data_IF_001779003012
#
_entry.id   IF_001779003012
#
_cell.length_a   1.000
_cell.length_b   1.000
_cell.length_c   1.000
_cell.angle_alpha   90.00
_cell.angle_beta   90.00
_cell.angle_gamma   90.00
#
_symmetry.space_group_name_H-M   'P 1'
#
loop_
_entity.id
_entity.type
_entity.pdbx_description
1 polymer ?
#
# COMPACT_ATOMS: atom_id res chain seq x y z
N UNK A 1 -69.80 30.84 17.82
CA UNK A 1 -69.25 30.40 16.79
C UNK A 1 -67.10 30.44 17.11
N UNK A 2 -67.24 31.33 18.07
CA UNK A 2 -65.45 31.83 18.44
C UNK A 2 -65.07 30.64 19.05
N UNK A 3 -65.52 29.87 20.21
CA UNK A 3 -65.03 28.51 20.70
C UNK A 3 -65.11 27.45 19.83
N UNK A 4 -65.88 27.55 18.71
CA UNK A 4 -65.62 26.02 18.01
C UNK A 4 -64.12 26.23 17.15
N UNK A 5 -63.84 27.35 16.52
CA UNK A 5 -63.11 27.78 15.71
C UNK A 5 -61.32 27.63 16.64
N UNK A 6 -61.29 27.65 17.84
CA UNK A 6 -60.74 27.34 18.75
C UNK A 6 -60.37 26.12 18.78
N UNK A 7 -61.53 25.03 19.43
CA UNK A 7 -61.24 23.88 19.68
C UNK A 7 -60.69 23.25 18.14
N UNK A 8 -61.28 23.47 17.26
CA UNK A 8 -60.92 22.93 15.57
C UNK A 8 -59.10 23.44 15.57
N UNK A 9 -58.82 24.21 16.12
CA UNK A 9 -57.04 24.74 15.75
C UNK A 9 -56.74 23.96 16.85
N UNK A 10 -57.11 23.55 18.06
CA UNK A 10 -56.23 22.43 19.05
C UNK A 10 -56.41 21.32 18.77
N UNK A 11 -57.44 21.30 17.97
CA UNK A 11 -57.27 19.50 17.30
C UNK A 11 -56.33 19.45 15.97
N UNK A 12 -55.79 20.66 15.25
CA UNK A 12 -55.45 20.47 14.18
C UNK A 12 -53.50 20.47 14.48
N UNK A 13 -53.09 21.28 15.49
CA UNK A 13 -52.23 21.33 15.74
C UNK A 13 -51.62 20.10 16.85
N UNK A 14 -52.62 19.45 17.61
CA UNK A 14 -52.35 18.21 18.16
C UNK A 14 -52.11 16.85 17.00
N UNK A 15 -53.19 17.14 15.68
CA UNK A 15 -52.93 16.22 14.69
C UNK A 15 -51.75 16.13 14.07
N UNK A 16 -51.24 17.32 13.58
CA UNK A 16 -50.01 18.10 12.85
C UNK A 16 -49.21 17.03 13.73
N UNK A 17 -48.68 17.42 14.95
CA UNK A 17 -47.50 16.88 15.77
C UNK A 17 -47.51 15.24 15.65
N UNK A 18 -48.52 14.99 15.41
CA UNK A 18 -48.68 12.73 15.16
C UNK A 18 -47.56 12.68 13.77
N UNK A 19 -47.45 13.25 13.03
CA UNK A 19 -46.90 13.15 11.34
C UNK A 19 -45.50 13.04 11.93
N UNK A 20 -45.00 13.20 12.50
CA UNK A 20 -43.30 13.93 12.44
C UNK A 20 -42.10 12.98 13.07
N UNK A 21 -42.77 11.83 13.57
CA UNK A 21 -42.50 10.48 14.34
C UNK A 21 -41.79 9.44 13.15
N UNK A 22 -41.70 9.46 12.45
CA UNK A 22 -41.85 7.87 11.54
C UNK A 22 -40.44 8.43 10.92
N UNK A 23 -39.33 7.33 11.42
CA UNK A 23 -37.93 7.49 10.91
C UNK A 23 -38.06 6.04 10.00
N UNK A 24 -36.99 6.56 9.26
CA UNK A 24 -36.90 5.12 8.05
C UNK A 24 -35.19 4.49 8.38
N UNK A 25 -35.41 3.25 8.07
CA UNK A 25 -33.76 2.44 7.93
C UNK A 25 -34.13 1.90 6.39
N UNK A 26 -32.89 2.95 5.83
CA UNK A 26 -32.73 2.34 4.02
C UNK A 26 -31.93 0.95 4.05
N UNK A 27 -31.95 0.57 2.84
CA UNK A 27 -31.16 -0.72 2.26
C UNK A 27 -29.64 -0.67 2.71
N UNK A 28 -29.44 -1.72 3.15
CA UNK A 28 -28.01 -1.47 3.39
C UNK A 28 -27.41 -1.40 5.03
N UNK A 29 -28.81 -0.20 5.39
CA UNK A 29 -28.65 -0.07 7.30
C UNK A 29 -29.01 -1.05 8.10
N UNK A 30 -28.89 -1.08 9.10
CA UNK A 30 -29.41 -1.30 10.41
C UNK A 30 -30.05 -0.38 11.80
N UNK A 31 -30.81 -0.49 12.27
CA UNK A 31 -30.85 0.29 13.04
C UNK A 31 -31.05 -0.07 14.66
N UNK A 32 -30.45 0.21 15.77
CA UNK A 32 -30.96 0.63 17.17
C UNK A 32 -31.35 1.55 17.79
N UNK A 33 -32.42 0.83 18.48
CA UNK A 33 -33.41 1.88 19.30
C UNK A 33 -33.18 1.71 20.80
N UNK A 34 -33.08 2.81 21.37
CA UNK A 34 -32.89 3.43 22.68
C UNK A 34 -34.06 4.09 23.29
N UNK A 35 -34.47 3.24 23.93
CA UNK A 35 -35.61 3.83 25.26
C UNK A 35 -35.01 4.64 26.05
N UNK A 36 -35.53 5.97 26.06
CA UNK A 36 -35.27 6.93 27.41
C UNK A 36 -35.79 6.51 28.42
N UNK A 37 -37.20 6.54 27.91
CA UNK A 37 -38.34 6.56 28.98
C UNK A 37 -38.97 4.94 29.28
N UNK A 38 -39.89 4.67 30.13
CA UNK A 38 -40.87 3.71 30.55
C UNK A 38 -40.50 2.11 31.06
N UNK A 39 -40.91 1.36 31.14
CA UNK A 39 -40.49 -0.02 31.62
C UNK A 39 -39.18 -0.76 30.88
N UNK A 40 -39.21 -0.58 29.47
CA UNK A 40 -38.28 -1.12 28.50
C UNK A 40 -37.50 -0.10 28.56
N UNK A 41 -36.73 0.86 29.20
CA UNK A 41 -35.98 1.82 29.18
C UNK A 41 -34.57 1.16 29.18
N UNK A 42 -33.55 1.47 28.01
CA UNK A 42 -32.47 0.72 27.47
C UNK A 42 -32.69 0.81 26.56
N UNK A 43 -30.76 0.06 25.87
CA UNK A 43 -30.96 -0.25 24.28
C UNK A 43 -31.58 -1.49 23.79
N UNK A 44 -32.47 -1.08 23.18
CA UNK A 44 -33.19 -2.54 22.61
C UNK A 44 -32.62 -3.71 21.79
N UNK A 45 -32.98 -5.12 22.16
CA UNK A 45 -32.07 -6.50 21.58
C UNK A 45 -32.41 -6.17 20.57
N UNK A 46 -33.60 -5.88 19.79
CA UNK A 46 -33.90 -6.14 18.64
C UNK A 46 -33.52 -5.29 17.57
N UNK A 47 -32.70 -5.64 16.13
CA UNK A 47 -32.18 -4.73 15.86
C UNK A 47 -33.33 -4.45 14.39
N UNK A 48 -33.51 -3.12 13.93
CA UNK A 48 -34.29 -2.82 13.29
C UNK A 48 -33.87 -2.83 11.90
N UNK A 49 -34.03 -3.59 11.00
CA UNK A 49 -33.89 -4.24 9.54
C UNK A 49 -34.19 -2.81 8.47
N UNK A 50 -34.83 -2.55 7.45
CA UNK A 50 -35.33 -1.90 6.42
C UNK A 50 -36.64 -1.70 6.42
N UNK A 51 -37.17 -0.83 6.71
CA UNK A 51 -38.63 -0.63 7.07
C UNK A 51 -38.70 1.37 7.47
N UNK A 52 -39.69 1.12 7.86
CA UNK A 52 -40.60 2.35 8.33
C UNK A 52 -41.16 2.25 9.66
N UNK A 53 -39.98 3.09 10.57
CA UNK A 53 -40.65 2.78 12.62
C UNK A 53 -41.19 3.86 12.54
N UNK A 54 -42.13 3.71 13.85
CA UNK A 54 -42.92 4.77 14.67
C UNK A 54 -41.63 4.94 15.79
N UNK A 55 -40.70 6.39 15.79
CA UNK A 55 -39.79 6.09 16.83
C UNK A 55 -40.69 7.77 17.67
N UNK A 56 -41.08 7.18 19.11
CA UNK A 56 -41.47 7.93 19.86
C UNK A 56 -40.56 9.33 20.68
N UNK A 57 -40.99 10.26 21.10
CA UNK A 57 -40.74 11.65 21.62
C UNK A 57 -39.27 11.18 22.88
N UNK A 58 -39.68 10.03 23.13
CA UNK A 58 -38.65 9.29 24.20
C UNK A 58 -37.66 8.53 23.76
N UNK A 59 -37.52 8.06 22.26
CA UNK A 59 -36.52 7.38 21.70
C UNK A 59 -35.95 7.48 20.54
N UNK A 60 -34.68 6.93 20.65
CA UNK A 60 -33.49 7.38 19.74
C UNK A 60 -33.37 6.23 18.86
N UNK A 61 -33.15 6.41 17.70
CA UNK A 61 -32.88 5.78 16.33
C UNK A 61 -31.46 5.57 16.05
N UNK A 62 -30.55 4.89 16.32
CA UNK A 62 -28.84 4.77 15.38
C UNK A 62 -28.80 4.23 14.56
N UNK A 63 -28.75 4.85 13.02
CA UNK A 63 -28.00 4.16 11.86
C UNK A 63 -26.72 3.48 11.76
N UNK A 64 -26.89 2.67 11.47
CA UNK A 64 -25.38 1.54 11.09
C UNK A 64 -25.23 0.96 9.74
N UNK A 65 -24.15 1.31 8.85
CA UNK A 65 -24.35 0.91 7.71
C UNK A 65 -23.86 -0.57 7.63
N UNK A 66 -24.48 -1.58 7.06
CA UNK A 66 -23.74 -3.03 7.15
C UNK A 66 -23.27 -2.85 5.75
N UNK A 67 -23.33 -2.14 4.64
CA UNK A 67 -22.14 -2.45 3.24
C UNK A 67 -20.94 -1.72 3.67
N UNK A 68 -19.96 -1.86 2.57
CA UNK A 68 -18.69 -1.54 2.79
C UNK A 68 -18.77 0.25 2.73
N UNK A 69 -18.23 0.89 3.51
CA UNK A 69 -17.88 2.22 3.34
C UNK A 69 -16.56 2.34 3.74
N UNK A 70 -15.84 3.48 2.49
CA UNK A 70 -15.00 3.95 2.22
C UNK A 70 -14.20 5.61 3.23
N UNK A 71 -13.28 5.75 3.75
CA UNK A 71 -13.28 6.99 4.73
C UNK A 71 -11.64 7.27 4.00
N UNK A 72 -11.30 8.45 4.23
CA UNK A 72 -9.84 9.01 4.07
C UNK A 72 -9.63 9.40 5.21
N UNK A 73 -8.62 9.40 6.06
CA UNK A 73 -8.26 10.28 6.80
C UNK A 73 -6.86 10.89 6.41
N UNK A 74 -7.09 12.35 5.63
CA UNK A 74 -5.76 12.91 5.43
C UNK A 74 -5.81 14.41 5.58
N UNK A 75 -4.83 14.77 5.34
CA UNK A 75 -4.16 16.39 5.78
C UNK A 75 -5.07 17.28 4.46
N UNK A 76 -6.04 16.59 3.64
CA UNK A 76 -6.25 17.59 2.52
C UNK A 76 -7.65 17.52 2.68
N UNK A 77 -7.86 19.24 3.03
CA UNK A 77 -9.63 19.34 3.55
C UNK A 77 -10.40 18.83 2.32
N UNK A 78 -9.83 19.09 0.89
CA UNK A 78 -10.71 18.51 -0.08
C UNK A 78 -11.18 16.92 -0.16
N UNK A 79 -10.25 16.08 0.42
CA UNK A 79 -10.82 14.79 0.25
C UNK A 79 -11.05 14.53 1.72
N UNK A 80 -12.47 14.06 2.20
CA UNK A 80 -12.61 13.39 3.72
C UNK A 80 -13.49 14.33 4.72
N UNK A 81 -12.47 14.52 5.55
CA UNK A 81 -13.13 16.08 6.43
C UNK A 81 -12.49 17.55 5.81
N UNK A 82 -13.77 18.50 6.54
CA UNK A 82 -12.68 19.67 6.34
C UNK A 82 -11.89 20.15 7.03
N UNK A 83 -11.42 19.08 8.38
CA UNK A 83 -10.11 19.24 9.19
C UNK A 83 -9.67 18.78 8.55
N UNK A 84 -7.52 18.69 9.18
CA UNK A 84 -6.84 17.83 8.85
C UNK A 84 -6.72 16.33 9.91
N UNK A 85 -7.05 15.26 9.27
CA UNK A 85 -6.98 14.19 9.89
C UNK A 85 -5.93 13.39 9.45
N UNK A 86 -4.66 13.72 9.23
CA UNK A 86 -3.59 13.25 9.29
C UNK A 86 -3.35 12.29 10.15
N UNK A 87 -2.78 11.00 10.40
CA UNK A 87 -2.29 10.59 11.77
C UNK A 87 -0.49 11.02 11.81
N UNK A 88 -0.62 11.13 12.72
CA UNK A 88 1.22 11.42 13.16
C UNK A 88 1.55 9.86 14.23
N UNK A 89 2.96 9.78 14.22
CA UNK A 89 3.28 8.87 14.69
C UNK A 89 5.11 8.84 15.15
N UNK A 90 5.54 7.97 15.80
CA UNK A 90 7.09 8.24 16.16
C UNK A 90 8.33 7.06 15.61
N UNK A 91 9.01 6.82 15.11
CA UNK A 91 9.72 5.47 14.17
C UNK A 91 10.71 5.32 15.54
N UNK A 92 11.47 4.21 15.71
CA UNK A 92 12.69 3.61 16.75
C UNK A 92 13.38 4.61 17.28
N UNK A 93 13.80 5.87 15.91
CA UNK A 93 14.72 6.66 16.70
C UNK A 93 13.61 7.97 16.99
N UNK A 94 12.75 8.15 17.31
CA UNK A 94 11.86 8.81 18.02
C UNK A 94 11.41 9.78 16.96
N UNK A 95 11.69 9.84 15.46
CA UNK A 95 11.30 10.62 14.51
C UNK A 95 9.71 10.73 14.32
N UNK A 96 9.22 12.22 14.23
CA UNK A 96 8.09 11.98 13.91
C UNK A 96 7.36 12.02 12.72
N UNK A 97 7.10 11.13 12.25
CA UNK A 97 6.25 11.16 10.57
C UNK A 97 4.98 11.07 10.54
N UNK A 98 4.13 12.06 9.84
CA UNK A 98 3.21 11.99 9.23
C UNK A 98 2.27 10.84 8.29
N UNK A 99 1.16 10.58 7.96
CA UNK A 99 0.79 9.04 6.99
C UNK A 99 -1.04 10.22 6.58
N UNK A 100 -1.24 9.62 5.56
CA UNK A 100 -2.64 9.68 5.19
C UNK A 100 -3.21 8.41 4.99
N UNK A 101 -3.87 7.94 5.21
CA UNK A 101 -4.73 6.43 5.68
C UNK A 101 -6.29 6.71 5.04
N UNK A 102 -6.52 5.48 4.37
CA UNK A 102 -7.80 4.73 3.41
C UNK A 102 -8.12 4.02 4.50
N UNK A 103 -9.38 3.95 4.94
CA UNK A 103 -9.88 2.69 5.61
C UNK A 103 -11.49 2.24 4.50
N UNK A 104 -11.45 0.47 4.47
CA UNK A 104 -12.73 0.23 4.36
C UNK A 104 -13.33 -0.69 5.65
N UNK A 105 -14.36 -0.07 6.05
CA UNK A 105 -15.03 -1.23 6.91
C UNK A 105 -16.47 -0.70 6.43
N UNK A 106 -17.28 -2.17 7.91
CA UNK A 106 -18.02 -2.17 7.53
C UNK A 106 -18.92 -2.26 8.88
N UNK A 107 -20.55 -2.99 9.65
CA UNK A 107 -20.54 -3.08 10.76
C UNK A 107 -21.52 -4.30 10.59
N UNK A 108 -21.23 -5.07 11.48
CA UNK A 108 -21.84 -6.77 11.43
C UNK A 108 -23.10 -6.38 12.03
N UNK A 109 -24.14 -6.70 11.19
CA UNK A 109 -25.61 -6.31 11.67
C UNK A 109 -26.07 -7.52 13.71
N UNK A 110 -25.38 -8.68 12.89
CA UNK A 110 -25.48 -9.22 14.54
C UNK A 110 -24.85 -8.80 15.73
N UNK A 111 -23.58 -7.98 15.64
CA UNK A 111 -23.11 -7.82 16.92
C UNK A 111 -23.54 -6.12 16.92
N UNK A 112 -24.68 -5.62 16.53
CA UNK A 112 -24.83 -3.93 16.41
C UNK A 112 -24.84 -3.85 17.91
N UNK A 113 -26.12 -4.49 18.35
CA UNK A 113 -26.24 -4.14 19.97
C UNK A 113 -25.18 -3.88 20.98
N UNK A 114 -24.67 -4.82 20.85
CA UNK A 114 -23.49 -4.94 21.45
C UNK A 114 -22.18 -4.14 21.37
N UNK A 115 -22.40 -3.40 20.14
CA UNK A 115 -21.15 -2.28 19.99
C UNK A 115 -21.70 -1.46 20.01
N UNK A 116 -23.01 -1.39 20.16
CA UNK A 116 -23.68 0.54 20.59
C UNK A 116 -23.88 0.48 22.22
N UNK A 117 -23.93 -1.00 22.89
CA UNK A 117 -24.00 -0.96 24.04
C UNK A 117 -22.27 -0.59 24.90
N UNK A 118 -21.30 -0.80 24.46
CA UNK A 118 -19.95 -0.52 24.41
C UNK A 118 -19.69 0.74 24.09
N UNK A 119 -19.83 1.29 23.14
CA UNK A 119 -19.42 2.70 22.91
C UNK A 119 -20.26 3.71 22.52
N UNK A 120 -21.92 3.84 22.71
CA UNK A 120 -22.84 4.65 22.84
C UNK A 120 -22.73 5.56 22.08
N UNK A 121 -22.33 5.31 21.00
CA UNK A 121 -22.06 6.28 19.78
C UNK A 121 -22.93 5.92 18.15
N UNK A 122 -23.12 6.69 17.78
CA UNK A 122 -23.71 6.55 16.44
C UNK A 122 -22.13 6.23 15.03
N UNK A 123 -22.02 5.71 13.35
CA UNK A 123 -21.51 5.03 13.26
C UNK A 123 -20.75 6.53 12.50
N UNK A 124 -21.00 7.67 12.40
CA UNK A 124 -19.85 8.71 11.99
C UNK A 124 -18.82 8.90 13.60
N UNK A 125 -19.47 8.90 14.44
CA UNK A 125 -18.55 9.43 16.32
C UNK A 125 -17.75 7.52 16.17
N UNK A 126 -18.30 6.60 15.68
CA UNK A 126 -17.29 5.62 15.70
C UNK A 126 -16.49 5.34 15.07
N UNK A 127 -16.39 5.70 13.63
CA UNK A 127 -15.30 6.41 12.39
C UNK A 127 -14.47 7.36 13.06
N UNK A 128 -14.78 8.42 13.61
CA UNK A 128 -14.17 9.37 13.96
C UNK A 128 -12.95 9.03 15.12
N UNK A 129 -13.64 8.68 16.37
CA UNK A 129 -13.16 8.52 17.16
C UNK A 129 -12.30 7.08 17.50
N UNK A 130 -13.63 6.33 17.45
CA UNK A 130 -12.98 4.87 18.09
C UNK A 130 -11.78 4.29 16.87
N UNK A 131 -12.25 4.16 15.70
CA UNK A 131 -11.67 3.95 14.69
C UNK A 131 -10.06 4.30 14.45
N UNK A 132 -10.33 5.74 14.46
CA UNK A 132 -9.07 6.38 14.14
C UNK A 132 -8.42 6.48 15.51
N UNK A 133 -8.55 6.39 16.90
CA UNK A 133 -8.20 6.35 17.81
C UNK A 133 -6.98 5.01 17.88
N UNK A 134 -7.77 3.94 17.09
CA UNK A 134 -7.21 2.59 17.44
C UNK A 134 -6.31 2.42 16.27
N UNK A 135 -6.57 2.70 15.09
CA UNK A 135 -5.50 3.28 13.93
C UNK A 135 -4.31 4.03 14.93
N UNK A 136 -3.93 5.04 15.22
CA UNK A 136 -3.59 5.75 15.90
C UNK A 136 -2.64 4.92 16.88
N UNK A 137 -3.02 4.38 17.61
CA UNK A 137 -2.44 3.44 18.61
C UNK A 137 -1.37 2.04 18.05
N UNK A 138 -2.02 1.41 17.02
CA UNK A 138 -1.77 0.53 15.96
C UNK A 138 -0.43 1.00 15.37
N UNK A 139 -0.37 2.49 14.41
CA UNK A 139 0.79 3.00 14.01
C UNK A 139 1.58 3.46 15.12
N UNK A 140 1.71 3.64 15.75
CA UNK A 140 3.03 3.71 17.21
C UNK A 140 3.52 2.45 17.78
N UNK A 141 2.03 2.35 18.09
CA UNK A 141 2.92 0.61 18.65
C UNK A 141 3.85 -0.11 17.38
N UNK A 142 3.46 -0.26 16.31
CA UNK A 142 4.16 -1.05 15.15
C UNK A 142 5.53 -0.10 14.64
N UNK A 143 5.15 1.33 14.59
CA UNK A 143 6.07 2.14 13.89
C UNK A 143 7.19 2.34 15.21
N UNK A 144 6.90 2.44 16.50
CA UNK A 144 7.89 2.34 17.04
C UNK A 144 9.16 1.46 17.16
N UNK A 145 9.24 0.33 16.60
CA UNK A 145 10.00 -1.11 16.88
C UNK A 145 10.54 -0.76 15.07
N UNK A 146 10.38 0.38 14.26
CA UNK A 146 10.72 -0.09 12.98
C UNK A 146 11.75 1.40 12.49
N UNK A 147 12.92 1.32 12.41
CA UNK A 147 13.52 2.20 11.61
C UNK A 147 12.92 3.15 10.31
N UNK A 148 13.74 4.47 10.91
CA UNK A 148 12.64 5.45 9.60
C UNK A 148 13.13 5.41 8.31
N UNK A 149 14.33 4.71 8.03
CA UNK A 149 14.58 4.60 6.82
C UNK A 149 14.03 3.21 6.36
N UNK A 150 13.63 2.50 7.05
CA UNK A 150 12.40 0.87 6.49
C UNK A 150 11.14 1.91 6.53
N UNK A 151 10.51 2.70 7.15
CA UNK A 151 9.31 2.98 6.85
C UNK A 151 8.69 4.44 5.56
N UNK A 152 10.09 4.78 5.41
CA UNK A 152 10.32 5.83 4.30
C UNK A 152 10.51 4.77 2.79
N UNK A 153 10.90 4.17 3.08
CA UNK A 153 11.28 2.63 2.18
C UNK A 153 10.65 1.48 2.21
N UNK A 154 11.19 0.91 2.07
CA UNK A 154 10.91 -1.01 1.33
C UNK A 154 9.47 -1.45 2.55
N UNK A 155 9.72 -0.84 3.96
CA UNK A 155 9.16 -1.24 5.02
C UNK A 155 7.47 -1.05 5.27
N UNK A 156 7.30 0.24 3.93
CA UNK A 156 6.00 1.38 4.36
C UNK A 156 4.78 -0.10 4.33
N UNK A 157 4.88 -1.27 3.24
CA UNK A 157 4.13 -2.08 3.11
C UNK A 157 3.80 -3.36 4.18
N UNK A 158 4.32 -3.37 4.77
CA UNK A 158 4.93 -4.36 5.82
C UNK A 158 4.29 -3.69 7.49
N UNK A 159 4.19 -2.26 7.40
CA UNK A 159 4.26 -1.61 8.43
C UNK A 159 2.45 -1.50 8.68
N UNK A 160 1.96 -0.84 7.27
CA UNK A 160 0.49 -0.68 7.20
C UNK A 160 -0.02 -2.42 7.14
N UNK A 161 0.15 -3.05 6.24
CA UNK A 161 -0.20 -5.09 7.17
C UNK A 161 -0.40 -5.08 8.28
N UNK A 162 0.80 -4.77 9.19
CA UNK A 162 0.65 -5.11 10.61
C UNK A 162 0.04 -4.47 11.19
N UNK A 163 -0.17 -3.29 10.74
CA UNK A 163 -1.35 -2.04 11.58
C UNK A 163 -2.79 -1.99 11.27
N UNK A 164 -3.18 -2.79 9.99
CA UNK A 164 -4.22 -3.21 9.30
C UNK A 164 -4.89 -4.65 10.10
N UNK A 165 -4.26 -5.65 10.61
CA UNK A 165 -4.20 -6.90 11.20
C UNK A 165 -4.61 -6.62 12.78
N UNK A 166 -3.45 -5.57 13.62
CA UNK A 166 -4.02 -5.10 14.98
C UNK A 166 -5.30 -4.54 15.10
N UNK A 167 -5.21 -3.46 14.24
CA UNK A 167 -6.90 -2.66 13.83
C UNK A 167 -8.13 -3.86 14.04
N UNK A 168 -7.78 -4.43 12.87
CA UNK A 168 -9.10 -5.65 12.09
C UNK A 168 -9.24 -6.51 13.60
N UNK A 169 -8.17 -7.38 14.03
CA UNK A 169 -7.95 -8.16 15.29
C UNK A 169 -9.19 -7.49 16.68
N UNK A 170 -8.60 -6.09 16.67
CA UNK A 170 -9.31 -5.38 18.23
C UNK A 170 -10.87 -5.04 17.93
N UNK A 171 -11.03 -4.66 16.47
CA UNK A 171 -11.93 -4.18 16.02
C UNK A 171 -13.33 -4.92 15.83
N UNK A 172 -12.88 -6.17 15.24
CA UNK A 172 -14.26 -7.44 14.82
C UNK A 172 -14.49 -7.72 16.20
N UNK A 173 -13.79 -8.43 17.12
CA UNK A 173 -14.60 -8.37 18.33
C UNK A 173 -15.38 -7.59 18.83
N UNK A 174 -15.78 -6.39 18.59
CA UNK A 174 -16.86 -5.53 18.98
C UNK A 174 -17.36 -5.49 17.72
N UNK A 175 -17.67 -6.14 16.61
CA UNK A 175 -18.75 -6.06 15.67
C UNK A 175 -18.27 -5.03 15.01
N UNK A 176 -17.21 -4.44 14.46
CA UNK A 176 -16.87 -3.20 13.75
C UNK A 176 -15.62 -3.93 12.46
N UNK A 177 -15.89 -4.31 11.58
CA UNK A 177 -15.31 -5.61 10.44
C UNK A 177 -14.74 -3.75 9.49
N UNK A 178 -12.87 -4.29 9.70
CA UNK A 178 -12.06 -3.53 8.75
C UNK A 178 -11.90 -4.21 7.68
N UNK A 179 -12.40 -4.26 6.24
CA UNK A 179 -12.02 -4.94 5.06
C UNK A 179 -10.41 -4.64 5.08
N UNK A 180 -9.89 -3.16 4.86
CA UNK A 180 -8.95 -2.67 4.07
C UNK A 180 -8.37 -1.48 4.96
N UNK A 181 -7.17 -1.40 5.25
CA UNK A 181 -6.28 -0.31 5.57
C UNK A 181 -5.56 -0.13 4.59
N UNK A 182 -5.40 1.05 3.49
CA UNK A 182 -4.30 1.69 2.85
C UNK A 182 -4.24 2.53 2.42
N UNK A 183 -2.52 3.08 2.49
CA UNK A 183 -1.95 4.38 2.50
C UNK A 183 -2.20 4.60 1.50
N UNK A 184 -2.36 6.02 1.52
CA UNK A 184 -2.77 7.60 0.48
C UNK A 184 -1.61 8.36 0.45
N UNK A 185 -0.38 7.97 -0.58
CA UNK A 185 0.00 9.23 -1.02
C UNK A 185 1.52 8.13 -0.42
N UNK A 186 2.40 8.90 0.56
CA UNK A 186 3.73 8.73 0.67
C UNK A 186 3.68 9.16 2.10
N UNK A 187 4.43 8.52 3.20
CA UNK A 187 4.89 8.71 4.60
C UNK A 187 5.48 9.85 4.50
N UNK A 188 5.29 11.31 5.08
CA UNK A 188 5.97 12.51 5.24
C UNK A 188 6.86 12.35 6.21
N UNK A 189 7.88 12.78 5.50
CA UNK A 189 9.06 12.98 7.63
C UNK A 189 9.89 14.09 7.19
N UNK A 190 10.86 14.67 8.27
CA UNK A 190 11.14 16.21 8.36
C UNK A 190 12.26 16.17 7.31
N UNK A 191 12.17 17.31 6.31
CA UNK A 191 13.16 17.76 5.20
C UNK A 191 14.74 17.34 5.71
N UNK A 192 14.79 18.05 6.99
CA UNK A 192 16.81 17.28 7.29
C UNK A 192 16.84 16.01 7.28
N UNK A 193 15.83 15.15 7.67
CA UNK A 193 15.66 13.87 7.81
C UNK A 193 15.75 12.31 6.02
N UNK A 194 14.75 13.56 5.47
CA UNK A 194 14.40 13.19 4.23
C UNK A 194 16.13 13.56 3.39
N UNK A 195 16.88 14.94 3.95
CA UNK A 195 17.96 15.24 2.83
C UNK A 195 19.08 14.27 2.94
N UNK A 196 19.03 13.73 4.19
CA UNK A 196 20.15 12.76 4.91
C UNK A 196 19.94 11.49 4.56
N UNK A 197 18.65 11.21 4.35
CA UNK A 197 18.20 9.81 3.37
C UNK A 197 18.67 9.54 2.48
N UNK A 198 18.06 10.45 1.02
CA UNK A 198 18.19 10.69 -0.05
C UNK A 198 20.32 10.92 -0.37
N UNK A 199 20.81 11.70 0.77
CA UNK A 199 22.15 11.46 0.08
C UNK A 199 23.01 10.02 1.01
N UNK A 200 22.44 9.47 1.77
CA UNK A 200 23.05 8.20 2.03
C UNK A 200 22.80 6.95 0.96
N UNK A 201 21.60 7.15 0.48
CA UNK A 201 20.86 6.45 -0.91
C UNK A 201 21.87 6.45 -1.76
N UNK A 202 21.78 7.56 -2.35
CA UNK A 202 22.91 8.25 -3.40
C UNK A 202 24.45 7.33 -3.15
N UNK A 203 24.76 7.90 -2.02
CA UNK A 203 26.18 7.39 -1.54
C UNK A 203 26.09 5.80 -1.90
N UNK A 204 25.11 4.82 -1.34
CA UNK A 204 25.13 4.00 -1.63
C UNK A 204 24.93 3.15 -2.59
N UNK A 205 24.00 4.09 -4.08
CA UNK A 205 24.39 3.82 -4.95
C UNK A 205 24.98 3.96 -5.73
N UNK A 206 26.14 4.95 -5.47
CA UNK A 206 27.35 5.37 -5.78
C UNK A 206 28.57 4.04 -5.66
N UNK A 207 28.12 3.50 -4.78
CA UNK A 207 29.45 2.36 -4.18
C UNK A 207 28.97 1.16 -4.93
N UNK A 208 27.78 0.76 -4.81
CA UNK A 208 27.47 -0.29 -5.80
C UNK A 208 27.77 -0.17 -7.34
N UNK A 209 27.62 1.05 -7.49
CA UNK A 209 27.73 1.16 -9.25
C UNK A 209 29.39 0.96 -9.21
N UNK A 210 30.52 1.14 -8.80
CA UNK A 210 31.71 1.14 -8.43
C UNK A 210 32.01 -0.20 -8.50
N UNK A 211 31.47 -0.97 -7.21
CA UNK A 211 31.72 -2.40 -7.17
C UNK A 211 31.16 -3.00 -8.47
N UNK A 212 30.30 -2.58 -9.12
CA UNK A 212 29.81 -3.29 -10.39
C UNK A 212 31.09 -3.36 -11.58
N UNK A 213 31.54 -1.74 -11.56
CA UNK A 213 32.58 -1.81 -12.70
C UNK A 213 33.61 -2.20 -12.55
N UNK A 214 34.04 -2.38 -11.32
CA UNK A 214 35.10 -3.62 -10.95
C UNK A 214 35.29 -4.87 -11.17
N UNK A 215 33.83 -5.26 -10.91
CA UNK A 215 33.53 -6.61 -11.11
C UNK A 215 33.68 -7.12 -12.95
N UNK A 216 33.09 -6.01 -13.80
CA UNK A 216 33.04 -6.12 -14.87
C UNK A 216 34.18 -6.36 -15.43
N UNK A 217 34.94 -5.52 -14.92
CA UNK A 217 36.11 -5.09 -15.35
C UNK A 217 37.78 -6.27 -15.12
N UNK A 218 36.88 -7.57 -13.69
CA UNK A 218 37.49 -8.36 -13.48
C UNK A 218 37.17 -9.52 -14.41
N UNK A 219 35.56 -9.83 -15.26
CA UNK A 219 34.88 -10.55 -15.78
C UNK A 219 35.74 -10.40 -17.17
N UNK A 220 35.93 -9.48 -17.74
CA UNK A 220 36.53 -8.67 -18.91
C UNK A 220 38.33 -9.17 -18.86
N UNK A 221 38.72 -8.80 -18.37
CA UNK A 221 40.31 -9.62 -17.95
C UNK A 221 40.20 -10.59 -17.65
N UNK A 222 39.14 -12.28 -17.13
CA UNK A 222 39.28 -13.19 -16.99
C UNK A 222 39.63 -14.02 -18.61
N UNK A 223 38.22 -13.02 -19.11
CA UNK A 223 37.92 -13.15 -20.63
C UNK A 223 38.71 -13.11 -21.27
N UNK A 224 39.55 -12.19 -21.40
CA UNK A 224 40.83 -11.98 -22.24
C UNK A 224 42.28 -13.08 -21.83
N UNK A 225 42.14 -13.29 -20.86
CA UNK A 225 43.41 -14.24 -20.14
C UNK A 225 42.71 -15.84 -21.26
N UNK A 226 41.34 -16.20 -20.86
CA UNK A 226 40.80 -17.40 -21.39
C UNK A 226 40.50 -17.13 -23.06
N UNK A 227 40.37 -16.29 -23.61
CA UNK A 227 41.00 -16.40 -25.04
C UNK A 227 42.31 -15.89 -25.66
N UNK A 228 43.28 -15.29 -25.00
CA UNK A 228 45.03 -15.56 -24.85
C UNK A 228 44.85 -17.06 -24.84
N UNK A 229 44.50 -18.03 -24.01
CA UNK A 229 45.27 -19.12 -23.50
C UNK A 229 44.41 -19.78 -24.88
N UNK A 230 43.20 -19.52 -24.72
CA UNK A 230 42.72 -20.71 -26.07
C UNK A 230 43.22 -20.56 -27.38
N UNK A 231 44.13 -19.11 -27.96
CA UNK A 231 44.65 -18.85 -28.70
C UNK A 231 45.86 -19.43 -29.04
N UNK A 232 47.10 -19.58 -27.98
CA UNK A 232 47.98 -20.13 -27.61
C UNK A 232 48.09 -21.48 -27.80
N UNK A 233 47.10 -22.47 -26.63
CA UNK A 233 46.60 -23.81 -27.63
C UNK A 233 46.66 -24.27 -28.98
N UNK A 234 45.65 -23.48 -29.45
CA UNK A 234 45.11 -23.65 -31.05
C UNK A 234 46.17 -23.22 -31.80
N UNK A 235 47.39 -22.45 -31.27
CA UNK A 235 48.53 -22.49 -31.91
C UNK A 235 49.70 -23.24 -32.53
N UNK A 236 49.75 -24.17 -30.98
CA UNK A 236 50.80 -24.97 -30.49
C UNK A 236 50.16 -26.15 -31.09
N UNK A 237 48.79 -26.77 -31.08
CA UNK A 237 48.23 -28.02 -31.64
C UNK A 237 48.72 -27.69 -33.62
N UNK A 238 48.51 -26.33 -33.88
CA UNK A 238 48.09 -26.20 -35.17
C UNK A 238 50.31 -25.99 -35.73
N UNK A 239 50.73 -25.54 -34.68
CA UNK A 239 51.84 -25.84 -35.02
C UNK A 239 52.40 -27.51 -34.94
N UNK A 240 52.22 -28.21 -33.95
CA UNK A 240 52.34 -29.98 -34.11
C UNK A 240 51.69 -30.25 -35.42
N UNK A 241 50.72 -30.22 -35.51
CA UNK A 241 50.17 -30.30 -36.95
C UNK A 241 50.72 -30.30 -38.04
N UNK A 242 51.39 -29.13 -38.58
CA UNK A 242 52.19 -28.52 -39.81
C UNK A 242 53.74 -29.38 -39.27
N UNK A 243 54.31 -29.75 -38.22
CA UNK A 243 55.36 -30.36 -38.25
C UNK A 243 55.11 -31.99 -38.67
N UNK A 244 53.69 -32.35 -38.63
CA UNK A 244 53.53 -33.62 -38.79
C UNK A 244 53.33 -34.44 -40.48
N UNK A 245 52.70 -32.66 -40.68
CA UNK A 245 52.20 -32.89 -42.10
C UNK A 245 52.68 -31.22 -42.95
N UNK A 246 53.70 -30.84 -43.26
CA UNK A 246 53.81 -29.60 -43.87
C UNK A 246 52.91 -29.06 -44.78
N UNK A 247 52.23 -29.94 -45.75
CA UNK A 247 51.01 -29.45 -46.54
C UNK A 247 49.87 -28.83 -46.32
N UNK A 248 49.50 -28.90 -44.95
CA UNK A 248 48.35 -27.86 -43.95
C UNK A 248 48.89 -26.69 -44.30
N UNK A 249 50.28 -26.35 -44.42
CA UNK A 249 50.62 -24.92 -44.69
C UNK A 249 49.80 -24.53 -45.95
N UNK A 250 50.43 -25.13 -46.92
CA UNK A 250 49.66 -25.20 -48.15
C UNK A 250 47.87 -24.73 -48.37
N UNK A 251 47.25 -25.73 -47.54
CA UNK A 251 45.80 -25.52 -47.52
C UNK A 251 45.26 -24.57 -46.61
N UNK A 252 46.15 -23.91 -45.72
CA UNK A 252 45.59 -22.67 -45.19
C UNK A 252 45.91 -21.23 -45.56
N UNK A 253 46.77 -21.11 -46.48
CA UNK A 253 47.53 -20.68 -47.44
C UNK A 253 46.15 -20.65 -48.55
N UNK A 254 45.49 -21.35 -49.18
CA UNK A 254 44.39 -21.02 -50.03
C UNK A 254 43.43 -20.82 -49.40
N UNK A 255 42.87 -21.54 -47.93
CA UNK A 255 41.57 -20.97 -47.39
C UNK A 255 41.77 -19.26 -47.02
N UNK A 256 43.12 -18.66 -46.67
CA UNK A 256 43.26 -17.32 -47.02
C UNK A 256 43.02 -16.56 -47.78
N UNK A 257 43.25 -16.79 -48.97
CA UNK A 257 43.57 -16.41 -50.35
C UNK A 257 42.41 -15.81 -50.89
N UNK A 258 42.36 -14.63 -50.96
CA UNK A 258 41.42 -13.29 -51.60
C UNK A 258 40.75 -13.64 -53.03
N UNK A 259 41.84 -14.36 -53.38
CA UNK A 259 41.53 -14.53 -55.24
C UNK A 259 42.30 -13.66 -56.06
N UNK A 260 43.43 -12.83 -55.37
CA UNK A 260 43.60 -11.42 -56.09
C UNK A 260 45.31 -11.56 -56.10
N UNK A 261 45.57 -11.98 -57.39
CA UNK A 261 47.29 -11.59 -57.49
C UNK A 261 48.03 -10.12 -56.85
N UNK A 262 48.87 -10.73 -55.78
CA UNK A 262 49.73 -9.70 -55.27
C UNK A 262 50.31 -8.83 -56.29
N UNK A 263 49.99 -7.99 -56.67
CA UNK A 263 50.65 -6.69 -57.52
C UNK A 263 51.95 -5.79 -57.43
N UNK A 264 52.81 -6.86 -56.64
CA UNK A 264 54.29 -7.11 -56.51
C UNK A 264 55.37 -7.46 -56.94
N UNK A 265 55.82 -7.17 -58.32
CA UNK A 265 56.75 -7.60 -58.73
C UNK A 265 57.97 -7.41 -58.53
N UNK A 266 58.33 -7.76 -57.28
CA UNK A 266 60.05 -7.81 -57.11
C UNK A 266 60.25 -9.84 -56.62
N UNK A 267 61.11 -10.13 -57.12
CA UNK A 267 61.48 -11.49 -57.32
C UNK A 267 61.89 -12.42 -55.89
N UNK A 268 60.52 -12.63 -55.22
CA UNK A 268 60.08 -13.32 -54.47
C UNK A 268 58.59 -13.79 -54.55
N UNK A 269 58.86 -15.13 -54.78
CA UNK A 269 57.39 -15.81 -55.13
C UNK A 269 57.39 -16.52 -53.67
N UNK A 270 56.35 -15.61 -52.70
CA UNK A 270 55.34 -16.10 -51.28
C UNK A 270 55.14 -17.25 -51.79
N UNK A 271 55.09 -18.20 -51.28
CA UNK A 271 54.56 -19.67 -50.51
C UNK A 271 54.32 -20.47 -51.75
N UNK A 272 54.51 -20.80 -53.18
CA UNK A 272 53.95 -21.48 -53.86
C UNK A 272 55.38 -22.34 -54.64
N UNK A 273 55.55 -23.33 -54.38
CA UNK A 273 56.42 -24.37 -55.18
C UNK A 273 55.36 -25.18 -55.51
N UNK A 274 55.20 -24.84 -57.17
CA UNK A 274 54.68 -25.66 -58.06
C UNK A 274 55.76 -26.68 -58.55
N UNK A 275 55.44 -27.96 -58.34
CA UNK A 275 56.22 -29.23 -58.85
C UNK A 275 55.02 -29.93 -59.57
#
# INVERSE_FOLDING_TARGET
MKKSGIIIAVIAILFSGLFTSCSRVDAGYVGVKVNLLGANKGVQQEVLGVGRYYIGINEELYLYPTFQINYVYTADITEGSETNEEFSFQTQEGMECTVDLGIACHFNADKITDMFQTYRKGADEIRNIVIRNEIRDALNKVAGGVPVESVYGNGKAKLIDAVKLIVKNKLEKNGIIIDNVYLIGSIRIPKTVKDALDSKVQATQNAMKSENEVRQAQAKAKIRIANAEGEAKSMDIIGDAIKRNPSILQQKAIEKWDGKLPQVSSGAIPFVNLK
#
